data_IF_440483951794
#
_entry.id   IF_440483951794
#
_cell.length_a   1.000
_cell.length_b   1.000
_cell.length_c   1.000
_cell.angle_alpha   90.00
_cell.angle_beta   90.00
_cell.angle_gamma   90.00
#
_symmetry.space_group_name_H-M   'P 1'
#
loop_
_entity.id
_entity.type
_entity.pdbx_description
1 polymer ?
#
# COMPACT_ATOMS: atom_id res chain seq x y z
N UNK A 1 -19.27 21.01 9.74
CA UNK A 1 -19.24 21.84 8.30
C UNK A 1 -17.74 21.78 8.48
N UNK A 2 -16.66 21.44 8.18
CA UNK A 2 -15.06 21.30 8.10
C UNK A 2 -14.42 20.27 7.06
N UNK A 3 -14.27 21.76 5.96
CA UNK A 3 -13.78 21.43 4.81
C UNK A 3 -12.58 20.32 5.03
N UNK A 4 -12.45 19.10 4.81
CA UNK A 4 -11.34 18.73 3.99
C UNK A 4 -11.08 18.95 2.89
N UNK A 5 -9.89 19.58 2.57
CA UNK A 5 -9.07 19.89 1.40
C UNK A 5 -9.20 18.58 0.61
N UNK A 6 -9.74 17.69 0.09
CA UNK A 6 -9.59 16.32 -0.58
C UNK A 6 -8.49 16.96 -1.75
N UNK A 7 -7.03 16.69 -1.30
CA UNK A 7 -6.25 16.82 -2.53
C UNK A 7 -6.38 16.65 -3.99
N UNK A 8 -6.54 17.76 -4.85
CA UNK A 8 -6.96 17.71 -6.45
C UNK A 8 -5.94 17.05 -6.78
N UNK A 9 -6.37 15.91 -7.96
CA UNK A 9 -5.26 15.49 -8.84
C UNK A 9 -4.77 14.41 -8.54
N UNK A 10 -4.92 13.30 -8.71
CA UNK A 10 -4.29 11.83 -8.88
C UNK A 10 -2.89 11.46 -9.02
N UNK A 11 -2.05 12.44 -8.69
CA UNK A 11 -0.60 12.42 -8.40
C UNK A 11 -0.41 12.83 -6.83
N UNK A 12 0.75 12.28 -5.69
CA UNK A 12 1.54 13.38 -5.08
C UNK A 12 1.82 14.30 -5.21
N UNK A 13 2.29 14.95 -4.58
CA UNK A 13 3.37 16.42 -4.69
C UNK A 13 4.50 16.00 -5.46
N UNK A 14 4.29 16.15 -6.53
CA UNK A 14 5.15 16.20 -7.42
C UNK A 14 5.51 17.48 -8.40
N UNK A 15 7.05 17.85 -8.85
CA UNK A 15 7.37 18.40 -8.98
C UNK A 15 6.52 18.99 -10.86
N UNK A 16 6.88 20.34 -11.00
CA UNK A 16 5.72 21.18 -11.91
C UNK A 16 5.88 20.27 -13.63
N UNK A 17 7.73 20.18 -13.40
CA UNK A 17 7.71 19.50 -15.14
C UNK A 17 7.35 17.73 -14.89
N UNK A 18 7.20 17.36 -13.93
CA UNK A 18 6.74 15.86 -13.84
C UNK A 18 5.62 15.48 -13.97
N UNK A 19 5.01 16.33 -13.45
CA UNK A 19 3.27 16.23 -13.37
C UNK A 19 2.75 16.95 -14.99
N UNK A 20 3.12 17.97 -15.73
CA UNK A 20 3.19 18.11 -16.83
C UNK A 20 3.58 16.83 -17.48
N UNK A 21 4.79 16.10 -17.49
CA UNK A 21 4.68 15.22 -18.33
C UNK A 21 4.01 13.98 -18.34
N UNK A 22 3.34 13.54 -17.22
CA UNK A 22 2.44 12.66 -16.92
C UNK A 22 1.26 13.03 -17.39
N UNK A 23 0.51 14.40 -17.29
CA UNK A 23 -0.56 14.85 -17.82
C UNK A 23 -0.57 14.50 -19.55
N UNK A 24 0.52 15.52 -20.08
CA UNK A 24 0.96 15.27 -21.14
C UNK A 24 1.00 13.94 -22.57
N UNK A 25 1.39 12.87 -21.39
CA UNK A 25 1.61 11.77 -21.97
C UNK A 25 -0.07 10.74 -21.44
N UNK A 26 -0.93 11.14 -21.36
CA UNK A 26 -2.24 10.89 -20.89
C UNK A 26 -2.47 10.34 -19.64
N UNK A 27 -1.53 10.49 -18.47
CA UNK A 27 -1.56 9.81 -17.40
C UNK A 27 -2.13 10.77 -16.33
N UNK A 28 -3.56 10.59 -15.41
CA UNK A 28 -3.96 11.45 -14.40
C UNK A 28 -4.15 10.80 -13.01
N UNK A 29 -4.00 9.55 -13.06
CA UNK A 29 -3.63 8.72 -11.21
C UNK A 29 -2.43 7.94 -11.31
N UNK A 30 -1.88 7.34 -10.41
CA UNK A 30 -1.10 6.33 -10.05
C UNK A 30 -1.73 5.00 -10.24
N UNK A 31 -3.54 4.70 -10.28
CA UNK A 31 -3.75 3.14 -10.48
C UNK A 31 -3.46 3.46 -12.20
N UNK A 32 -3.38 4.23 -13.57
CA UNK A 32 -2.95 4.35 -14.45
C UNK A 32 -1.48 3.54 -15.21
N UNK A 33 -0.62 4.04 -13.95
CA UNK A 33 0.71 3.70 -14.29
C UNK A 33 0.85 1.92 -13.57
N UNK A 34 -0.12 1.55 -13.06
CA UNK A 34 0.44 0.03 -12.66
C UNK A 34 0.59 -0.85 -14.39
N UNK A 35 -0.06 -0.62 -15.23
CA UNK A 35 0.07 -0.69 -16.78
C UNK A 35 1.25 -0.09 -17.27
N UNK A 36 2.32 0.42 -16.23
CA UNK A 36 3.41 1.53 -17.66
C UNK A 36 4.55 0.78 -16.39
N UNK A 37 5.88 0.51 -17.40
CA UNK A 37 6.80 0.35 -16.87
C UNK A 37 7.48 1.52 -16.38
N UNK A 38 8.18 1.63 -15.61
CA UNK A 38 9.12 2.48 -14.98
C UNK A 38 9.86 3.25 -15.45
N UNK A 39 10.97 2.25 -16.24
CA UNK A 39 12.02 2.46 -17.51
C UNK A 39 11.31 3.27 -18.96
N UNK A 40 9.76 3.57 -18.95
CA UNK A 40 9.34 3.70 -19.93
C UNK A 40 9.04 5.40 -19.46
N UNK A 41 8.48 5.50 -18.02
CA UNK A 41 8.42 6.81 -17.90
C UNK A 41 9.33 7.99 -17.39
N UNK A 42 11.01 7.12 -16.89
CA UNK A 42 11.67 8.03 -17.09
C UNK A 42 12.51 8.32 -18.34
N UNK A 43 11.66 8.03 -19.59
CA UNK A 43 11.91 8.49 -21.32
C UNK A 43 11.18 9.78 -21.16
N UNK A 44 10.65 10.31 -20.15
CA UNK A 44 9.03 11.67 -20.41
C UNK A 44 10.39 12.84 -20.09
N UNK A 45 9.99 13.40 -21.03
CA UNK A 45 10.73 15.16 -20.67
C UNK A 45 10.17 15.75 -19.07
N UNK A 46 11.59 15.45 -18.30
CA UNK A 46 11.14 16.16 -17.08
C UNK A 46 10.38 15.54 -15.84
N UNK A 47 10.88 13.82 -16.20
CA UNK A 47 10.76 12.45 -15.14
C UNK A 47 12.18 11.87 -14.69
N UNK A 48 12.80 12.76 -13.95
CA UNK A 48 13.72 12.36 -13.01
C UNK A 48 13.38 11.04 -11.91
N UNK A 49 14.84 10.87 -11.34
CA UNK A 49 15.07 9.88 -10.41
C UNK A 49 14.19 10.65 -9.33
N UNK A 50 14.32 11.76 -8.65
CA UNK A 50 13.45 11.95 -7.37
C UNK A 50 11.93 12.05 -7.76
N UNK A 51 11.25 12.24 -9.43
CA UNK A 51 9.98 11.90 -9.09
C UNK A 51 9.56 10.48 -9.64
N UNK A 52 10.36 9.46 -9.97
CA UNK A 52 9.75 7.96 -9.93
C UNK A 52 9.72 7.59 -8.51
N UNK A 53 11.01 8.00 -7.83
CA UNK A 53 11.01 7.81 -6.72
C UNK A 53 9.15 8.11 -5.74
N UNK A 54 9.05 9.32 -5.25
CA UNK A 54 7.80 9.92 -5.13
C UNK A 54 7.08 8.90 -5.52
N UNK A 55 6.70 8.67 -6.66
CA UNK A 55 5.40 7.32 -7.44
C UNK A 55 5.72 6.03 -7.10
N UNK A 56 7.01 5.80 -6.95
CA UNK A 56 6.68 4.49 -6.20
C UNK A 56 6.58 4.64 -4.64
N UNK A 57 7.03 5.42 -4.34
CA UNK A 57 6.84 5.57 -2.64
C UNK A 57 5.10 5.33 -2.65
N UNK A 58 4.05 6.22 -3.19
CA UNK A 58 3.11 6.58 -3.42
C UNK A 58 2.35 5.36 -4.14
N UNK A 59 2.53 4.67 -4.80
CA UNK A 59 2.49 3.23 -5.74
C UNK A 59 2.34 2.41 -4.49
N UNK A 60 3.31 1.96 -3.63
CA UNK A 60 3.65 1.22 -2.26
C UNK A 60 2.51 1.95 -1.51
N UNK A 61 2.53 2.51 -1.12
CA UNK A 61 1.39 3.15 -0.09
C UNK A 61 0.01 2.72 -0.21
N UNK A 62 -0.08 2.44 -2.15
CA UNK A 62 -1.51 1.55 -2.34
C UNK A 62 -1.37 0.56 -2.37
N UNK A 63 -0.47 -0.46 -1.95
CA UNK A 63 0.12 -1.77 -2.35
C UNK A 63 -0.27 -1.75 -4.10
N UNK A 64 0.06 -0.97 -4.87
CA UNK A 64 0.17 -0.72 -6.25
C UNK A 64 2.04 -1.01 -6.31
N UNK A 65 2.51 -1.55 -7.51
CA UNK A 65 3.72 -1.17 -8.40
C UNK A 65 3.38 -0.74 -9.52
N UNK A 66 4.59 -0.64 -10.08
CA UNK A 66 4.81 -0.41 -11.93
C UNK A 66 4.46 -1.38 -12.62
N UNK A 67 4.26 -1.43 -13.75
CA UNK A 67 4.41 -2.93 -14.64
C UNK A 67 5.52 -3.67 -14.81
N UNK A 68 5.29 -5.01 -14.55
CA UNK A 68 6.64 -5.96 -13.86
C UNK A 68 7.32 -5.98 -12.60
N UNK A 69 6.82 -4.85 -11.60
CA UNK A 69 7.00 -5.32 -10.41
C UNK A 69 6.45 -6.11 -9.39
N UNK A 70 7.10 -6.43 -8.10
CA UNK A 70 5.99 -6.98 -7.03
C UNK A 70 6.02 -5.48 -5.94
N UNK A 71 5.12 -5.64 -5.35
CA UNK A 71 4.88 -4.59 -4.20
C UNK A 71 5.87 -4.79 -3.68
N UNK A 72 5.80 -3.17 -2.83
CA UNK A 72 7.01 -3.12 -1.93
C UNK A 72 6.61 -3.94 -0.54
N UNK A 73 7.58 -4.97 0.03
CA UNK A 73 7.22 -5.93 1.17
C UNK A 73 7.68 -4.59 2.41
N UNK A 74 7.96 -3.03 2.32
CA UNK A 74 8.05 -2.54 3.55
C UNK A 74 7.06 -2.07 4.01
N UNK A 75 6.85 -2.77 5.00
CA UNK A 75 5.67 -2.48 6.03
C UNK A 75 5.70 -1.09 6.22
N UNK A 76 3.84 -1.05 6.17
CA UNK A 76 3.71 0.83 6.74
C UNK A 76 2.75 0.69 7.86
N UNK A 77 2.25 1.61 8.42
CA UNK A 77 1.04 1.33 9.77
C UNK A 77 -0.48 1.92 9.37
N UNK A 78 -1.31 1.75 9.71
CA UNK A 78 -2.44 3.11 9.34
C UNK A 78 -3.35 3.17 10.89
N UNK A 79 -3.60 4.41 11.03
CA UNK A 79 -4.17 4.42 12.11
C UNK A 79 -5.75 4.58 12.58
N UNK A 80 -5.78 3.58 12.92
CA UNK A 80 -7.35 2.69 12.91
C UNK A 80 -7.99 2.66 14.15
N UNK A 81 -9.32 3.09 14.60
CA UNK A 81 -10.18 2.76 15.68
C UNK A 81 -8.92 2.86 17.10
N UNK A 82 -8.11 3.59 16.91
CA UNK A 82 -7.19 3.95 18.11
C UNK A 82 -5.96 3.58 18.33
N UNK A 83 -5.15 2.28 17.15
CA UNK A 83 -4.35 1.33 17.52
C UNK A 83 -3.48 2.16 15.76
N UNK A 84 -2.62 1.89 15.92
CA UNK A 84 -1.13 2.00 15.07
C UNK A 84 -0.85 0.75 14.36
N UNK A 85 -1.91 0.18 13.49
CA UNK A 85 -2.07 -0.81 13.04
C UNK A 85 -0.24 -0.80 11.54
N UNK A 86 -0.03 -1.82 12.09
CA UNK A 86 1.15 -2.42 11.47
C UNK A 86 0.75 -3.43 10.45
N UNK A 87 0.85 -2.80 8.62
CA UNK A 87 0.72 -3.64 7.52
C UNK A 87 1.83 -3.77 6.97
N UNK A 88 1.24 -4.81 5.67
CA UNK A 88 2.90 -5.01 4.33
C UNK A 88 1.88 -5.72 3.33
N UNK A 89 2.52 -5.15 2.20
CA UNK A 89 1.81 -5.49 1.08
C UNK A 89 2.86 -6.40 0.55
N UNK A 90 2.35 -7.99 -0.21
CA UNK A 90 3.19 -9.20 -0.53
C UNK A 90 2.46 -8.92 -2.26
N UNK A 91 3.69 -10.03 -2.70
CA UNK A 91 2.92 -10.31 -4.03
C UNK A 91 3.19 -9.31 -5.40
N UNK A 92 2.08 -9.96 -6.38
CA UNK A 92 1.47 -8.95 -7.15
C UNK A 92 1.08 -7.34 -6.97
N UNK A 93 1.15 -6.14 -7.67
CA UNK A 93 0.28 -5.00 -7.70
C UNK A 93 -1.22 -5.34 -7.46
N UNK A 94 -2.08 -4.72 -6.94
CA UNK A 94 -3.27 -4.51 -6.25
C UNK A 94 -4.07 -3.96 -7.91
N UNK A 95 -3.63 -4.69 -9.08
CA UNK A 95 -4.38 -4.20 -10.18
C UNK A 95 -6.27 -4.91 -10.41
N UNK A 96 -6.97 -4.04 -10.09
CA UNK A 96 -8.27 -4.27 -9.94
C UNK A 96 -8.63 -5.62 -9.48
N UNK A 97 -7.92 -6.39 -8.57
CA UNK A 97 -8.60 -7.88 -8.01
C UNK A 97 -8.42 -7.49 -6.48
N UNK A 98 -9.51 -8.03 -5.67
CA UNK A 98 -9.42 -8.18 -4.25
C UNK A 98 -8.31 -8.36 -3.70
N UNK A 99 -7.53 -8.08 -2.66
CA UNK A 99 -6.36 -8.29 -2.20
C UNK A 99 -7.16 -9.65 -1.09
N UNK A 100 -6.03 -10.34 -0.85
CA UNK A 100 -6.38 -11.07 0.45
C UNK A 100 -5.52 -10.81 1.48
N UNK A 101 -6.21 -10.54 3.06
CA UNK A 101 -5.90 -10.15 4.10
C UNK A 101 -5.58 -11.32 5.13
N UNK A 102 -3.71 -11.50 5.52
CA UNK A 102 -3.79 -12.67 6.06
C UNK A 102 -3.49 -12.23 7.44
N UNK A 103 -4.51 -13.26 8.49
CA UNK A 103 -4.93 -13.19 9.64
C UNK A 103 -3.69 -14.26 10.24
N UNK A 104 -2.82 -13.45 11.39
CA UNK A 104 -1.97 -14.68 11.79
C UNK A 104 -2.87 -15.20 13.19
N UNK A 105 -2.69 -16.28 13.99
CA UNK A 105 -3.45 -16.53 14.96
C UNK A 105 -2.65 -15.99 16.41
N UNK A 106 -3.20 -16.09 17.82
CA UNK A 106 -2.59 -15.57 18.95
C UNK A 106 -1.10 -15.50 19.09
N UNK A 107 -0.37 -16.68 19.22
CA UNK A 107 1.58 -16.58 19.44
C UNK A 107 2.39 -16.20 17.90
N UNK A 108 1.44 -15.43 17.04
CA UNK A 108 1.84 -15.38 16.04
C UNK A 108 2.10 -13.51 15.91
N UNK A 109 3.05 -13.90 14.35
CA UNK A 109 3.14 -12.55 13.65
C UNK A 109 3.04 -12.54 11.76
N UNK A 110 2.80 -11.62 11.11
CA UNK A 110 3.27 -11.87 9.59
C UNK A 110 4.70 -12.77 9.26
N UNK A 111 5.68 -12.43 10.09
CA UNK A 111 6.64 -13.06 9.28
C UNK A 111 6.69 -14.52 9.91
N UNK A 112 5.66 -14.99 10.36
CA UNK A 112 5.77 -16.51 10.57
C UNK A 112 5.00 -17.16 10.02
N UNK A 113 4.35 -16.72 9.01
CA UNK A 113 3.10 -17.09 7.84
C UNK A 113 4.06 -16.82 6.82
N UNK A 114 5.36 -16.93 6.56
CA UNK A 114 5.94 -16.93 4.95
C UNK A 114 5.89 -17.30 4.19
N UNK A 115 5.29 -18.74 4.68
CA UNK A 115 5.43 -20.31 3.61
C UNK A 115 3.78 -19.93 3.20
N UNK A 116 2.60 -19.45 4.05
CA UNK A 116 1.69 -19.31 3.08
C UNK A 116 1.65 -17.96 2.23
N UNK A 117 2.22 -16.83 2.60
CA UNK A 117 2.90 -15.95 2.02
C UNK A 117 3.59 -16.02 0.48
N UNK A 118 4.41 -17.05 0.53
CA UNK A 118 5.19 -17.55 -0.66
C UNK A 118 4.48 -18.41 -1.78
N UNK A 119 3.40 -19.18 -0.71
CA UNK A 119 2.74 -19.94 -1.88
C UNK A 119 1.36 -18.93 -2.53
N UNK A 120 1.40 -17.61 -2.24
CA UNK A 120 0.14 -17.23 -2.90
C UNK A 120 0.06 -15.51 -3.60
N UNK A 121 1.69 -15.26 -2.83
CA UNK A 121 1.69 -13.95 -3.53
C UNK A 121 2.11 -13.51 -5.11
N UNK A 122 2.71 -15.48 -6.05
CA UNK A 122 2.71 -15.41 -7.33
C UNK A 122 1.63 -15.38 -8.21
N UNK A 123 0.08 -15.37 -7.43
CA UNK A 123 -1.33 -14.71 -7.62
C UNK A 123 -1.89 -13.67 -7.31
N UNK A 124 -1.96 -13.63 -6.01
CA UNK A 124 -2.51 -12.49 -5.16
C UNK A 124 -1.91 -10.95 -4.71
N UNK A 125 -2.36 -9.79 -4.79
CA UNK A 125 -2.04 -9.10 -3.48
C UNK A 125 -2.38 -9.66 -2.58
N UNK A 126 -2.03 -9.66 -1.59
CA UNK A 126 -1.59 -9.68 -0.08
C UNK A 126 -1.66 -8.78 1.18
N UNK A 127 -2.42 -8.51 1.97
CA UNK A 127 -2.28 -7.88 3.24
C UNK A 127 -1.93 -8.28 4.34
N UNK A 128 -0.25 -8.91 4.44
CA UNK A 128 -0.06 -9.27 6.16
C UNK A 128 -0.60 -8.03 7.14
N UNK A 129 -0.84 -8.53 8.34
CA UNK A 129 -1.23 -7.68 9.31
C UNK A 129 -0.59 -8.10 10.54
N UNK A 130 -0.06 -7.07 11.64
CA UNK A 130 0.03 -7.56 12.88
C UNK A 130 -0.80 -7.08 13.63
N UNK A 131 -1.80 -8.23 14.44
CA UNK A 131 -2.41 -7.65 15.42
C UNK A 131 -2.40 -6.42 16.54
N UNK A 132 -3.22 -6.34 17.43
CA UNK A 132 -2.98 -5.36 18.61
C UNK A 132 -2.27 -6.52 19.54
N UNK A 133 -0.83 -5.98 19.70
CA UNK A 133 0.10 -7.01 20.74
C UNK A 133 0.83 -7.88 19.69
N UNK A 134 1.06 -7.91 18.75
CA UNK A 134 1.78 -8.58 18.03
C UNK A 134 2.64 -8.08 17.21
N UNK A 135 3.84 -8.57 17.12
CA UNK A 135 4.81 -8.47 15.90
C UNK A 135 5.27 -6.93 16.15
N UNK A 136 5.01 -5.72 15.03
CA UNK A 136 5.01 -4.71 15.08
C UNK A 136 4.17 -3.57 15.54
N UNK A 137 2.84 -4.37 15.84
CA UNK A 137 1.69 -3.51 16.51
C UNK A 137 1.82 -2.96 17.95
N UNK A 138 1.99 -2.07 18.47
CA UNK A 138 1.73 -2.33 20.05
C UNK A 138 0.40 -2.36 20.37
N UNK A 139 0.72 -2.60 21.83
CA UNK A 139 -0.60 -2.73 22.33
C UNK A 139 -0.82 -1.26 23.15
N UNK A 140 -2.56 -1.48 23.53
CA UNK A 140 -2.80 -0.33 24.03
C UNK A 140 -3.91 -0.44 25.10
N UNK A 141 -4.45 0.51 25.84
CA UNK A 141 -5.44 0.30 26.78
C UNK A 141 -6.74 0.05 26.57
N UNK A 142 -6.82 -1.12 25.73
CA UNK A 142 -8.26 -1.78 25.38
C UNK A 142 -8.26 -3.26 25.92
N UNK A 143 -8.97 -4.22 25.87
CA UNK A 143 -9.31 -5.36 25.82
C UNK A 143 -8.87 -5.96 24.73
N UNK A 144 -8.03 -7.11 24.06
CA UNK A 144 -7.53 -8.07 23.21
C UNK A 144 -9.11 -8.81 23.04
N UNK A 145 -9.89 -8.38 22.20
CA UNK A 145 -11.04 -9.40 21.86
C UNK A 145 -11.02 -9.51 20.14
N UNK A 146 -11.75 -10.91 19.47
CA UNK A 146 -11.66 -10.58 18.04
C UNK A 146 -12.70 -9.76 17.64
N UNK A 147 -13.73 -9.54 17.96
CA UNK A 147 -14.44 -7.95 17.38
C UNK A 147 -13.58 -7.14 17.21
N UNK A 148 -12.90 -6.46 18.85
CA UNK A 148 -12.03 -5.41 17.95
C UNK A 148 -10.92 -5.29 17.22
N UNK A 149 -10.22 -6.55 17.09
CA UNK A 149 -9.27 -6.99 15.89
C UNK A 149 -10.03 -6.67 14.61
N UNK A 150 -11.51 -7.34 14.54
CA UNK A 150 -12.07 -7.64 13.41
C UNK A 150 -12.16 -6.04 12.54
N UNK A 151 -12.65 -5.18 14.14
CA UNK A 151 -12.96 -3.64 13.72
C UNK A 151 -11.53 -2.67 13.29
N UNK A 152 -10.60 -3.05 13.52
CA UNK A 152 -9.67 -3.00 13.34
C UNK A 152 -8.98 -3.09 11.76
N UNK A 153 -8.64 -4.41 11.22
CA UNK A 153 -9.05 -5.01 9.86
C UNK A 153 -9.76 -3.92 9.09
N UNK A 154 -11.04 -4.50 9.95
CA UNK A 154 -12.67 -3.43 8.97
C UNK A 154 -12.01 -1.97 8.36
N UNK A 155 -11.51 -1.42 9.26
CA UNK A 155 -10.42 0.32 9.25
C UNK A 155 -9.30 0.28 8.17
N UNK A 156 -8.53 -1.31 8.37
CA UNK A 156 -7.28 -0.82 7.35
C UNK A 156 -7.65 -0.89 5.86
N UNK A 157 -9.05 -1.88 5.72
CA UNK A 157 -9.38 -2.26 4.31
C UNK A 157 -10.44 -1.28 3.83
N UNK A 158 -10.77 -0.52 3.96
CA UNK A 158 -11.78 0.79 3.61
C UNK A 158 -11.25 1.69 2.87
#
# INVERSE_FOLDING_TARGET
>A
MTNHTAQVDGFPKIGAPALRALNSAGYHSLEELVKVREADLAKLHGMGPKALGILRDALAAKGLAFAGEQVSNQGAYAEVNGIRLYYAYYGKPASQEVPLVILHGGLSRIEMMHELIEALESERTIIGVDLQAHGRTADIDRPIRYPSCADDIGGLIQ
#
